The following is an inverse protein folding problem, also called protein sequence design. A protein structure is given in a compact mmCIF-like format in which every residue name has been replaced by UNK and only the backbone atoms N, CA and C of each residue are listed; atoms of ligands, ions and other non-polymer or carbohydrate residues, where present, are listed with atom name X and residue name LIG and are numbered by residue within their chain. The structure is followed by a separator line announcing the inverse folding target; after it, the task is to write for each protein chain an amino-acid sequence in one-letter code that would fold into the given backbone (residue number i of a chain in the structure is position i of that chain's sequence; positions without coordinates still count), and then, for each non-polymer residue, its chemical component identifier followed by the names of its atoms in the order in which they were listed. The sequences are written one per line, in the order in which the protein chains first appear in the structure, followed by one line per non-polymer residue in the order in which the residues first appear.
data_IF_485718045083
#
_entry.id   IF_485718045083
#
_cell.length_a   1.000
_cell.length_b   1.000
_cell.length_c   1.000
_cell.angle_alpha   90.00
_cell.angle_beta   90.00
_cell.angle_gamma   90.00
#
_symmetry.space_group_name_H-M   'P 1'
#
loop_
_entity.id
_entity.type
_entity.pdbx_description
1 polymer ?
#
# COMPACT_ATOMS: atom_id res chain seq x y z
N UNK A 1 -12.05 37.11 34.01
CA UNK A 1 -12.28 35.40 33.78
C UNK A 1 -10.59 35.22 32.72
N UNK A 2 -9.71 35.33 32.94
CA UNK A 2 -8.75 34.77 31.97
C UNK A 2 -9.43 33.52 31.38
N UNK A 3 -9.88 33.39 30.37
CA UNK A 3 -10.39 32.36 29.36
C UNK A 3 -9.20 32.31 28.54
N UNK A 4 -8.67 31.40 28.69
CA UNK A 4 -8.16 30.62 27.29
C UNK A 4 -7.21 29.25 28.02
N UNK A 5 -8.15 28.33 28.00
CA UNK A 5 -7.67 26.90 28.58
C UNK A 5 -6.78 26.58 27.22
N UNK A 6 -5.58 26.10 27.96
CA UNK A 6 -4.78 25.18 26.68
C UNK A 6 -5.90 24.78 25.80
N UNK A 7 -5.43 24.38 24.86
CA UNK A 7 -5.84 23.52 24.15
C UNK A 7 -5.65 22.28 23.65
N UNK A 8 -6.24 21.83 23.56
CA UNK A 8 -6.43 20.27 23.82
C UNK A 8 -5.49 19.59 22.63
N UNK A 9 -5.02 18.58 21.56
CA UNK A 9 -4.65 18.35 20.36
C UNK A 9 -4.31 16.68 20.96
N UNK A 10 -5.03 15.51 19.87
CA UNK A 10 -5.16 14.54 19.71
C UNK A 10 -4.61 14.14 18.64
N UNK A 11 -3.85 13.31 18.15
CA UNK A 11 -3.06 12.67 16.84
C UNK A 11 -4.05 11.46 17.04
N UNK A 12 -4.79 10.99 16.44
CA UNK A 12 -4.96 9.46 16.12
C UNK A 12 -5.22 9.06 14.52
N UNK A 13 -3.90 8.22 14.64
CA UNK A 13 -4.00 7.61 12.99
C UNK A 13 -4.48 6.27 12.89
N UNK A 14 -5.46 5.89 12.38
CA UNK A 14 -6.38 5.06 12.23
C UNK A 14 -5.78 3.98 10.58
N UNK A 15 -5.38 2.92 10.98
CA UNK A 15 -4.88 2.30 9.60
C UNK A 15 -5.60 0.53 9.87
N UNK A 16 -6.27 0.65 8.41
CA UNK A 16 -7.35 -0.23 7.93
C UNK A 16 -7.14 -0.83 6.67
N UNK A 17 -7.33 -1.86 7.09
CA UNK A 17 -7.62 -2.44 5.53
C UNK A 17 -8.72 -3.66 5.45
N UNK A 18 -9.45 -3.66 4.18
CA UNK A 18 -10.37 -4.43 4.53
C UNK A 18 -10.11 -5.89 4.53
N UNK A 19 -10.73 -6.89 4.91
CA UNK A 19 -10.75 -8.03 4.66
C UNK A 19 -10.48 -8.80 3.18
N UNK A 20 -9.22 -8.91 2.45
CA UNK A 20 -8.94 -9.10 1.15
C UNK A 20 -8.60 -11.03 0.96
N UNK A 21 -8.70 -12.22 1.71
CA UNK A 21 -8.84 -13.08 2.05
C UNK A 21 -9.57 -14.12 0.67
N UNK A 22 -9.26 -14.97 0.60
CA UNK A 22 -9.70 -15.95 -0.16
C UNK A 22 -9.20 -17.10 0.01
N UNK A 23 -9.97 -18.40 -0.88
CA UNK A 23 -9.49 -19.94 -0.58
C UNK A 23 -8.18 -20.08 -0.83
N UNK A 24 -7.52 -19.14 -1.94
CA UNK A 24 -5.89 -19.23 -2.15
C UNK A 24 -5.16 -18.52 -1.95
N UNK A 25 -5.49 -17.14 -1.23
CA UNK A 25 -4.56 -16.42 -1.51
C UNK A 25 -5.24 -14.91 -0.75
N UNK A 26 -5.07 -13.57 -1.31
CA UNK A 26 -5.50 -12.49 -1.07
C UNK A 26 -5.50 -11.99 -2.31
N UNK A 27 -7.01 -11.27 -2.87
CA UNK A 27 -7.23 -11.13 -4.05
C UNK A 27 -6.98 -9.76 -4.77
N UNK A 28 -6.46 -8.95 -3.47
CA UNK A 28 -5.86 -7.50 -3.41
C UNK A 28 -4.37 -7.45 -2.68
N UNK A 29 -2.93 -6.90 -2.79
CA UNK A 29 -2.51 -6.93 -2.75
C UNK A 29 -2.17 -5.87 -1.17
N UNK A 30 -3.45 -5.10 -1.21
CA UNK A 30 -3.31 -3.61 -0.81
C UNK A 30 -2.68 -3.87 1.27
N UNK A 31 -2.82 -4.56 1.96
CA UNK A 31 -2.79 -5.05 3.42
C UNK A 31 -0.74 -5.23 3.10
N UNK A 32 -0.58 -5.69 2.62
CA UNK A 32 1.19 -6.35 2.00
C UNK A 32 2.03 -4.56 1.60
N UNK A 33 1.42 -4.16 0.50
CA UNK A 33 1.71 -2.45 -0.11
C UNK A 33 1.65 -1.47 1.11
N UNK A 34 0.43 -1.44 1.54
CA UNK A 34 0.71 -0.53 2.69
C UNK A 34 1.28 -0.52 4.16
N UNK A 35 1.32 -1.99 4.29
CA UNK A 35 2.15 -1.84 5.36
C UNK A 35 3.76 -1.95 5.12
N UNK A 36 4.09 -2.12 3.98
CA UNK A 36 5.97 -1.79 3.17
C UNK A 36 6.21 -0.36 3.16
N UNK A 37 5.11 0.27 2.66
CA UNK A 37 5.02 1.72 2.19
C UNK A 37 5.01 2.68 3.30
N UNK A 38 3.25 2.22 4.05
CA UNK A 38 3.00 3.55 4.46
C UNK A 38 2.86 3.67 6.11
N UNK A 39 2.70 2.08 6.63
CA UNK A 39 2.60 2.21 8.42
C UNK A 39 3.28 1.87 8.43
N UNK A 40 4.79 1.84 8.47
CA UNK A 40 6.11 1.31 9.00
C UNK A 40 6.87 2.78 8.95
N UNK A 41 6.45 3.16 7.82
CA UNK A 41 7.45 4.99 7.47
C UNK A 41 7.03 5.80 8.13
N UNK A 42 4.96 6.03 8.73
CA UNK A 42 4.81 6.75 9.33
C UNK A 42 5.18 6.65 10.55
N UNK A 43 5.51 5.58 11.63
CA UNK A 43 5.87 5.60 12.87
C UNK A 43 7.52 5.90 12.79
N UNK A 44 8.27 5.70 12.11
CA UNK A 44 9.66 6.18 11.90
C UNK A 44 9.87 7.76 11.34
N UNK A 45 8.82 8.33 10.65
CA UNK A 45 8.68 9.97 10.57
C UNK A 45 8.32 10.59 11.99
N UNK A 46 7.02 9.84 12.47
CA UNK A 46 6.71 10.33 13.85
C UNK A 46 7.26 10.47 15.10
N UNK A 47 8.47 9.37 15.44
CA UNK A 47 9.23 8.86 16.40
C UNK A 47 10.50 10.38 16.39
N UNK A 48 10.22 11.15 15.19
CA UNK A 48 10.88 12.30 15.44
C UNK A 48 10.96 12.94 15.73
N UNK A 49 9.53 13.05 16.40
CA UNK A 49 8.33 13.81 17.17
C UNK A 49 8.27 13.83 18.63
N UNK A 50 8.57 14.74 19.64
CA UNK A 50 8.16 14.78 20.73
C UNK A 50 6.77 14.96 21.10
N UNK A 51 6.10 14.72 20.70
CA UNK A 51 4.73 14.49 20.87
C UNK A 51 3.85 12.95 20.90
N UNK A 52 2.70 12.67 21.80
CA UNK A 52 1.64 11.95 21.74
C UNK A 52 1.21 11.70 20.67
N UNK A 53 1.19 10.21 20.07
CA UNK A 53 0.55 10.09 18.99
C UNK A 53 0.02 8.74 19.15
N UNK A 54 -1.45 9.26 18.57
CA UNK A 54 -2.37 7.34 18.97
C UNK A 54 -2.64 6.57 17.86
N UNK A 55 -2.25 5.30 17.95
CA UNK A 55 -2.72 4.34 16.82
C UNK A 55 -3.99 3.52 16.72
N UNK A 56 -4.77 3.39 16.01
CA UNK A 56 -5.60 2.43 16.10
C UNK A 56 -5.02 1.42 14.68
N UNK A 57 -5.07 0.24 15.29
CA UNK A 57 -4.60 -0.82 14.19
C UNK A 57 -5.83 -1.95 13.92
N UNK A 58 -6.63 -1.92 12.91
CA UNK A 58 -7.55 -2.98 12.53
C UNK A 58 -7.29 -4.21 12.36
N UNK A 59 -7.80 -5.19 13.48
CA UNK A 59 -7.72 -6.56 13.13
C UNK A 59 -7.57 -7.14 12.34
N UNK A 60 -8.59 -7.06 11.07
CA UNK A 60 -8.78 -7.90 9.93
C UNK A 60 -7.33 -7.19 9.12
N UNK A 61 -6.42 -6.15 9.18
CA UNK A 61 -5.19 -5.78 8.72
C UNK A 61 -4.36 -6.45 9.56
N UNK A 62 -3.85 -6.78 10.76
CA UNK A 62 -3.25 -7.82 11.61
C UNK A 62 -3.40 -9.19 11.00
N UNK A 63 -4.31 -9.13 10.82
CA UNK A 63 -4.38 -11.09 10.54
C UNK A 63 -4.23 -11.43 9.71
N UNK A 64 -4.60 -10.36 8.23
CA UNK A 64 -3.81 -10.36 7.27
C UNK A 64 -2.32 -10.39 6.94
N UNK A 65 -1.49 -9.52 7.82
CA UNK A 65 -0.21 -9.74 8.10
C UNK A 65 0.43 -11.01 8.60
N UNK A 66 -0.03 -11.62 9.45
CA UNK A 66 0.13 -13.08 10.26
C UNK A 66 0.34 -14.08 8.90
N UNK A 67 -0.90 -13.61 8.37
CA UNK A 67 -1.17 -14.92 7.38
C UNK A 67 0.34 -14.51 5.64
N UNK A 68 0.60 -13.62 5.59
CA UNK A 68 1.48 -13.34 4.56
C UNK A 68 2.93 -13.55 5.45
N UNK A 69 3.16 -13.42 6.67
CA UNK A 69 4.18 -13.82 7.40
C UNK A 69 4.20 -15.45 7.38
N UNK A 70 2.70 -16.33 7.21
CA UNK A 70 2.49 -17.90 7.26
C UNK A 70 3.22 -18.10 6.13
N UNK A 71 3.87 -17.24 5.03
CA UNK A 71 3.30 -17.60 3.20
C UNK A 71 2.34 -17.48 2.73
N UNK A 72 1.63 -17.21 2.89
CA UNK A 72 0.60 -16.62 2.26
C UNK A 72 0.25 -15.76 1.00
N UNK A 73 0.05 -15.41 0.12
CA UNK A 73 0.50 -14.57 -0.74
C UNK A 73 -0.76 -14.35 -1.99
N UNK A 74 -0.28 -13.04 -2.28
CA UNK A 74 -1.07 -12.36 -3.62
C UNK A 74 -0.40 -12.19 -5.01
N UNK A 75 -1.23 -12.25 -5.96
CA UNK A 75 -0.59 -12.70 -7.05
C UNK A 75 0.37 -11.35 -7.65
N UNK A 76 -0.09 -10.13 -7.25
CA UNK A 76 1.31 -9.27 -7.39
C UNK A 76 2.51 -9.96 -6.96
N UNK A 77 2.54 -10.17 -5.39
CA UNK A 77 4.02 -10.50 -4.88
C UNK A 77 4.25 -11.53 -5.71
N UNK A 78 3.67 -12.80 -5.99
CA UNK A 78 3.89 -13.87 -7.05
C UNK A 78 4.81 -13.04 -8.03
N UNK A 79 4.22 -12.66 -8.63
CA UNK A 79 4.74 -12.15 -10.34
C UNK A 79 6.25 -11.42 -9.93
N UNK A 80 6.06 -10.47 -8.84
CA UNK A 80 7.16 -9.23 -8.69
C UNK A 80 8.23 -10.36 -8.32
N UNK A 81 8.11 -11.59 -7.28
CA UNK A 81 9.40 -12.56 -7.64
C UNK A 81 9.88 -13.63 -8.50
N UNK A 82 9.10 -13.44 -9.80
CA UNK A 82 9.69 -13.80 -11.05
C UNK A 82 10.97 -13.15 -11.23
N UNK A 83 12.07 -13.50 -12.15
CA UNK A 83 12.65 -12.86 -12.86
C UNK A 83 12.40 -12.50 -13.59
N UNK A 84 12.57 -10.82 -14.14
CA UNK A 84 12.43 -10.23 -15.42
C UNK A 84 12.59 -10.97 -16.57
N UNK A 85 13.49 -11.75 -16.44
CA UNK A 85 13.95 -12.40 -17.85
C UNK A 85 13.31 -13.37 -17.78
N UNK A 86 12.64 -13.89 -17.20
CA UNK A 86 11.82 -15.32 -16.97
C UNK A 86 10.50 -15.18 -17.19
N UNK A 87 9.67 -13.69 -17.09
CA UNK A 87 8.25 -12.97 -17.42
C UNK A 87 7.83 -13.77 -18.66
N UNK A 88 6.50 -14.74 -19.12
CA UNK A 88 6.46 -14.73 -20.07
C UNK A 88 5.02 -13.24 -20.13
N UNK A 89 4.27 -13.48 -21.75
CA UNK A 89 3.91 -12.65 -22.30
C UNK A 89 2.61 -11.88 -20.91
N UNK A 90 1.89 -13.25 -20.42
CA UNK A 90 0.66 -13.21 -19.61
C UNK A 90 0.68 -12.38 -18.32
N UNK A 91 2.23 -12.66 -17.70
CA UNK A 91 2.63 -12.24 -16.55
C UNK A 91 3.08 -10.69 -16.82
N UNK A 92 3.88 -10.43 -17.82
CA UNK A 92 3.97 -9.28 -18.11
C UNK A 92 2.84 -8.21 -18.10
N UNK A 93 1.67 -8.78 -18.77
CA UNK A 93 0.32 -7.92 -19.43
C UNK A 93 -0.54 -7.99 -17.76
N UNK A 94 -0.07 -8.95 -16.77
CA UNK A 94 -0.68 -8.50 -15.73
C UNK A 94 -0.03 -8.05 -14.68
N UNK A 95 1.63 -7.80 -14.69
CA UNK A 95 2.08 -6.69 -14.06
C UNK A 95 1.94 -5.25 -14.31
N UNK A 96 1.79 -4.77 -15.68
CA UNK A 96 1.47 -4.09 -16.39
C UNK A 96 -0.29 -3.28 -15.80
N UNK A 97 -1.06 -4.04 -15.92
CA UNK A 97 -2.17 -3.85 -15.45
C UNK A 97 -2.08 -3.46 -13.64
N UNK A 98 -1.27 -3.97 -13.17
CA UNK A 98 -1.18 -3.82 -11.88
C UNK A 98 -0.45 -2.44 -11.67
N UNK A 99 0.53 -2.17 -12.41
CA UNK A 99 0.94 -0.88 -12.97
C UNK A 99 0.23 -0.08 -12.80
N UNK A 100 -0.69 -0.04 -13.74
CA UNK A 100 -1.64 0.88 -14.51
C UNK A 100 -2.82 1.20 -13.28
N UNK A 101 -2.95 0.59 -12.14
CA UNK A 101 -4.04 0.56 -11.00
C UNK A 101 -3.83 2.16 -10.44
N UNK A 102 -3.66 3.14 -10.76
CA UNK A 102 -3.44 4.83 -10.50
C UNK A 102 -4.11 5.44 -11.40
N UNK A 103 -4.79 6.63 -10.56
CA UNK A 103 -5.35 7.86 -11.00
C UNK A 103 -4.36 8.75 -12.56
N UNK A 104 -5.05 8.53 -13.10
CA UNK A 104 -3.66 9.15 -14.60
C UNK A 104 -3.83 10.57 -14.45
N UNK A 105 -4.76 11.07 -14.01
CA UNK A 105 -4.93 12.88 -14.38
C UNK A 105 -3.47 13.27 -13.21
N UNK A 106 -4.07 12.74 -11.89
CA UNK A 106 -3.22 13.40 -10.94
C UNK A 106 -2.44 12.32 -10.41
N UNK A 107 -1.84 11.41 -10.92
CA UNK A 107 -0.66 10.62 -10.48
C UNK A 107 0.32 10.18 -11.34
N UNK A 108 0.01 10.14 -12.48
CA UNK A 108 0.51 9.92 -13.95
C UNK A 108 1.17 11.07 -14.97
N UNK A 109 -0.12 11.73 -15.07
CA UNK A 109 0.11 12.81 -16.18
C UNK A 109 0.94 14.21 -15.40
N UNK A 110 1.22 14.96 -14.67
CA UNK A 110 1.88 15.55 -13.74
C UNK A 110 3.35 15.27 -13.95
N UNK A 111 3.84 14.10 -14.26
CA UNK A 111 4.82 13.32 -14.67
C UNK A 111 5.41 12.96 -15.92
N UNK A 112 5.94 13.67 -17.17
CA UNK A 112 6.31 13.27 -18.31
C UNK A 112 6.37 12.32 -18.81
N UNK A 113 7.59 11.72 -17.69
CA UNK A 113 8.56 10.07 -18.02
C UNK A 113 7.37 9.22 -17.52
N UNK A 114 6.48 9.06 -16.55
CA UNK A 114 5.37 7.91 -16.24
C UNK A 114 4.15 8.32 -17.11
N UNK A 115 3.94 9.64 -17.50
CA UNK A 115 2.83 9.25 -18.48
C UNK A 115 3.25 7.85 -19.91
N UNK A 116 4.84 8.73 -20.21
CA UNK A 116 5.27 7.56 -21.80
C UNK A 116 5.29 5.85 -21.47
N UNK A 117 5.75 6.10 -19.71
CA UNK A 117 5.56 4.66 -19.18
C UNK A 117 4.35 4.07 -19.32
N UNK A 118 3.39 4.66 -18.65
CA UNK A 118 1.49 4.93 -18.49
C UNK A 118 1.21 4.43 -20.02
N UNK A 119 1.52 4.93 -20.80
CA UNK A 119 1.32 4.82 -22.40
C UNK A 119 1.34 3.33 -23.27
N UNK A 120 2.77 3.24 -22.60
CA UNK A 120 3.48 2.02 -23.18
C UNK A 120 2.73 0.72 -22.51
N UNK A 121 2.46 0.78 -20.74
CA UNK A 121 1.86 -0.52 -20.37
C UNK A 121 0.48 -0.68 -20.78
N UNK A 122 -0.27 0.61 -21.16
CA UNK A 122 -1.47 0.13 -21.75
C UNK A 122 -1.76 -0.43 -23.02
N UNK A 123 -0.57 -0.38 -23.87
CA UNK A 123 -0.48 -1.04 -25.26
C UNK A 123 0.21 -2.45 -25.04
N UNK A 124 0.64 -3.07 -24.47
CA UNK A 124 1.28 -4.77 -24.04
C UNK A 124 -0.19 -5.57 -23.87
#
# INVERSE_FOLDING_TARGET
MDRTLPLRICFLWHQHQPDYRTADGFFLPWVRLHATKDYRDLCDILGRFPIRHTFNLVPSMLMQLDEYEGGRTDELERLTMIRAEDLDHAQKAALARWASTVQRETMVSPLPRYEELYDALLNE
#
